data_IF_379703999528
#
_entry.id   IF_379703999528
#
_cell.length_a   1.000
_cell.length_b   1.000
_cell.length_c   1.000
_cell.angle_alpha   90.00
_cell.angle_beta   90.00
_cell.angle_gamma   90.00
#
_symmetry.space_group_name_H-M   'P 1'
#
loop_
_entity.id
_entity.type
_entity.pdbx_description
1 polymer ?
#
# COMPACT_ATOMS: atom_id res chain seq x y z
N UNK A 1 7.92 -18.93 3.21
CA UNK A 1 9.00 -18.35 3.39
C UNK A 1 10.24 -19.47 2.17
N UNK A 2 10.56 -20.59 2.70
CA UNK A 2 11.23 -21.84 2.06
C UNK A 2 10.89 -21.61 0.28
N UNK A 3 9.80 -22.11 0.28
CA UNK A 3 9.42 -22.32 -1.42
C UNK A 3 10.35 -21.06 -2.27
N UNK A 4 9.58 -19.54 -1.70
CA UNK A 4 9.94 -18.38 -2.09
C UNK A 4 11.63 -18.37 -2.47
N UNK A 5 12.41 -18.92 -1.18
CA UNK A 5 13.62 -18.90 -1.33
C UNK A 5 14.30 -19.95 -2.33
N UNK A 6 13.93 -20.77 -2.39
CA UNK A 6 13.88 -21.89 -3.52
C UNK A 6 13.58 -21.28 -5.08
N UNK A 7 12.75 -20.90 -5.06
CA UNK A 7 12.14 -20.23 -6.49
C UNK A 7 13.69 -18.77 -6.87
N UNK A 8 13.61 -18.49 -5.66
CA UNK A 8 14.96 -17.14 -5.77
C UNK A 8 16.24 -17.55 -6.09
N UNK A 9 16.48 -18.80 -5.83
CA UNK A 9 17.87 -19.38 -6.32
C UNK A 9 18.03 -20.18 -7.20
N UNK A 10 16.69 -20.42 -8.04
CA UNK A 10 16.41 -21.29 -9.05
C UNK A 10 16.39 -20.31 -10.14
N UNK A 11 16.03 -19.00 -10.47
CA UNK A 11 15.63 -17.96 -11.12
C UNK A 11 16.57 -16.47 -10.52
N UNK A 12 17.29 -17.02 -10.23
CA UNK A 12 18.85 -15.70 -9.84
C UNK A 12 19.24 -15.09 -10.87
N UNK A 13 19.26 -15.58 -12.13
CA UNK A 13 20.39 -15.10 -13.52
C UNK A 13 19.13 -14.64 -14.17
N UNK A 14 17.87 -14.78 -14.06
CA UNK A 14 16.61 -14.23 -15.00
C UNK A 14 15.66 -13.15 -14.26
N UNK A 15 15.48 -13.06 -12.78
CA UNK A 15 14.72 -12.23 -12.48
C UNK A 15 15.04 -12.08 -10.69
N UNK A 16 15.30 -10.95 -10.29
CA UNK A 16 15.69 -11.08 -8.74
C UNK A 16 14.14 -11.07 -7.75
N UNK A 17 14.28 -11.69 -7.14
CA UNK A 17 13.13 -12.33 -6.18
C UNK A 17 13.30 -11.75 -4.46
N UNK A 18 12.82 -10.85 -4.13
CA UNK A 18 12.35 -9.91 -3.01
C UNK A 18 11.59 -11.00 -1.91
N UNK A 19 11.79 -10.80 -0.95
CA UNK A 19 10.91 -11.93 0.03
C UNK A 19 10.51 -10.76 0.92
N UNK A 20 9.13 -10.24 0.86
CA UNK A 20 8.98 -9.33 2.37
C UNK A 20 7.65 -10.23 2.82
N UNK A 21 6.38 -9.48 3.61
CA UNK A 21 5.28 -9.33 3.99
C UNK A 21 4.82 -7.94 4.24
N UNK A 22 3.50 -8.18 3.55
CA UNK A 22 2.45 -7.19 3.93
C UNK A 22 2.14 -7.47 5.68
N UNK A 23 1.96 -6.19 6.68
CA UNK A 23 1.84 -6.56 7.75
C UNK A 23 1.23 -5.50 8.40
N UNK A 24 0.05 -5.81 9.55
CA UNK A 24 -0.47 -4.69 10.29
C UNK A 24 0.26 -3.71 11.00
N UNK A 25 0.21 -2.71 11.06
CA UNK A 25 0.43 -1.80 12.43
C UNK A 25 -0.29 -2.36 13.77
N UNK A 26 0.09 -2.74 14.42
CA UNK A 26 -0.56 -3.36 15.69
C UNK A 26 0.59 -3.13 16.70
N UNK A 27 0.41 -1.66 17.75
CA UNK A 27 1.52 -1.65 18.87
C UNK A 27 2.64 -2.42 19.67
N UNK A 28 1.62 -3.72 20.16
CA UNK A 28 1.96 -4.78 20.99
C UNK A 28 2.75 -5.46 19.94
N UNK A 29 2.80 -5.75 18.98
CA UNK A 29 3.41 -6.34 18.23
C UNK A 29 4.68 -6.14 16.92
N UNK A 30 5.08 -4.41 17.59
CA UNK A 30 6.00 -4.49 16.62
C UNK A 30 7.49 -4.83 17.09
N UNK A 31 7.61 -5.00 18.13
CA UNK A 31 9.15 -5.43 18.35
C UNK A 31 9.30 -6.81 17.98
N UNK A 32 8.04 -7.93 18.21
CA UNK A 32 8.01 -9.02 17.10
C UNK A 32 8.07 -8.89 16.21
N UNK A 33 7.45 -8.28 15.62
CA UNK A 33 7.20 -7.95 13.92
C UNK A 33 9.28 -7.86 13.48
N UNK A 34 9.55 -6.66 13.96
CA UNK A 34 11.21 -6.22 13.83
C UNK A 34 11.77 -7.74 14.28
N UNK A 35 12.05 -8.51 15.05
CA UNK A 35 12.91 -9.66 15.40
C UNK A 35 12.57 -10.90 14.37
N UNK A 36 10.93 -11.04 14.48
CA UNK A 36 10.70 -11.67 12.55
C UNK A 36 11.53 -11.24 11.44
N UNK A 37 11.21 -10.12 10.86
CA UNK A 37 12.28 -9.60 9.94
C UNK A 37 13.49 -10.05 10.08
N UNK A 38 14.07 -9.78 11.08
CA UNK A 38 15.64 -9.78 11.35
C UNK A 38 15.84 -11.55 11.29
N UNK A 39 15.37 -12.30 12.17
CA UNK A 39 15.58 -13.84 12.19
C UNK A 39 15.15 -14.60 10.55
N UNK A 40 14.33 -13.84 10.15
CA UNK A 40 14.22 -14.70 8.56
C UNK A 40 14.34 -14.02 7.53
N UNK A 41 15.54 -13.03 7.85
CA UNK A 41 16.14 -12.50 6.77
C UNK A 41 14.86 -11.50 5.57
N UNK A 42 14.23 -11.22 5.91
CA UNK A 42 13.03 -10.53 4.91
C UNK A 42 13.76 -9.15 4.27
N UNK A 43 13.70 -9.37 3.60
CA UNK A 43 14.20 -7.97 2.37
C UNK A 43 13.65 -6.73 3.11
N UNK A 44 12.16 -6.54 2.99
CA UNK A 44 11.16 -5.52 3.22
C UNK A 44 9.97 -6.02 4.20
N UNK A 45 9.32 -4.92 4.79
CA UNK A 45 7.81 -5.14 5.19
C UNK A 45 7.39 -4.04 4.30
N UNK A 46 5.73 -4.37 4.25
CA UNK A 46 4.81 -3.33 3.86
C UNK A 46 3.85 -3.36 4.90
N UNK A 47 3.38 -1.75 5.10
CA UNK A 47 2.08 -1.37 5.71
C UNK A 47 1.15 -1.39 5.37
N UNK A 48 -0.10 -2.55 5.15
CA UNK A 48 -1.28 -2.63 4.96
C UNK A 48 -2.29 -1.70 5.50
N UNK A 49 -2.54 -1.33 6.80
CA UNK A 49 -3.14 -0.65 7.62
C UNK A 49 -4.34 -1.34 7.36
N UNK A 50 -4.76 -2.38 7.00
CA UNK A 50 -6.21 -2.96 7.37
C UNK A 50 -7.18 -2.34 8.33
N UNK A 51 -6.48 -3.29 9.16
CA UNK A 51 -7.16 -2.99 10.74
C UNK A 51 -6.40 -2.12 11.66
N UNK A 52 -7.78 -1.36 12.97
CA UNK A 52 -7.42 -0.69 13.38
C UNK A 52 -6.88 -1.18 14.89
N UNK A 53 -6.63 -2.17 15.16
CA UNK A 53 -6.24 -3.16 16.61
C UNK A 53 -5.40 -4.12 16.18
N UNK A 54 -6.85 -5.29 15.92
CA UNK A 54 -6.62 -6.75 15.33
C UNK A 54 -7.45 -7.16 14.24
N UNK A 55 -6.56 -8.36 13.71
CA UNK A 55 -7.63 -8.77 12.44
C UNK A 55 -8.76 -9.95 13.09
N UNK A 56 -9.38 -10.18 13.93
CA UNK A 56 -9.93 -11.29 14.55
C UNK A 56 -11.79 -9.91 14.91
N UNK A 57 -10.99 -9.30 15.69
CA UNK A 57 -12.13 -7.64 15.85
C UNK A 57 -12.39 -6.62 15.79
N UNK A 58 -10.87 -6.28 14.87
CA UNK A 58 -10.78 -5.13 14.81
C UNK A 58 -11.68 -4.30 13.60
N UNK A 59 -11.88 -2.77 13.31
CA UNK A 59 -12.49 -2.60 12.35
C UNK A 59 -11.40 -2.77 11.39
N UNK A 60 -12.33 -3.02 10.24
CA UNK A 60 -11.68 -3.19 8.52
C UNK A 60 -11.79 -1.74 8.27
N UNK A 61 -10.54 -1.25 8.02
CA UNK A 61 -10.89 0.38 7.45
C UNK A 61 -11.20 0.59 5.88
N UNK A 62 -11.28 -0.65 5.21
CA UNK A 62 -12.01 -0.75 3.81
C UNK A 62 -13.59 -0.88 3.85
N UNK A 63 -14.13 -0.50 5.51
CA UNK A 63 -15.40 -0.33 6.03
C UNK A 63 -15.57 1.60 6.78
N UNK A 64 -14.88 1.99 6.44
CA UNK A 64 -15.00 3.28 6.79
C UNK A 64 -16.16 3.90 6.16
N UNK A 65 -16.94 4.92 7.07
CA UNK A 65 -18.02 5.79 7.10
C UNK A 65 -17.90 7.01 7.16
N UNK A 66 -17.23 7.43 8.49
CA UNK A 66 -17.74 8.20 9.11
C UNK A 66 -15.82 9.44 9.37
N UNK A 67 -16.31 10.80 9.36
CA UNK A 67 -14.56 11.19 9.93
C UNK A 67 -13.73 11.04 11.18
N UNK A 68 -14.79 9.82 11.94
CA UNK A 68 -14.03 9.90 13.35
C UNK A 68 -13.40 8.00 12.68
N UNK A 69 -13.27 7.34 12.54
CA UNK A 69 -13.05 6.33 11.74
C UNK A 69 -12.09 6.58 10.87
N UNK A 70 -12.02 7.39 9.72
CA UNK A 70 -11.29 7.91 8.76
C UNK A 70 -9.90 8.25 9.61
N UNK A 71 -10.18 9.22 10.86
CA UNK A 71 -8.97 9.76 11.77
C UNK A 71 -8.37 8.44 12.31
N UNK A 72 -9.05 7.53 12.48
CA UNK A 72 -8.20 5.91 12.90
C UNK A 72 -7.42 5.65 11.98
N UNK A 73 -8.07 5.62 11.12
CA UNK A 73 -6.98 4.96 9.72
C UNK A 73 -5.64 5.61 9.40
N UNK A 74 -6.07 7.18 9.57
CA UNK A 74 -4.63 8.08 9.67
C UNK A 74 -3.79 7.75 10.57
N UNK A 75 -4.45 7.90 11.83
CA UNK A 75 -3.49 7.63 13.21
C UNK A 75 -2.54 6.38 13.06
N UNK A 76 -3.30 5.09 12.93
CA UNK A 76 -2.65 4.03 13.08
C UNK A 76 -1.32 4.21 11.42
N UNK A 77 -1.65 4.48 9.90
CA UNK A 77 -1.13 4.83 9.27
C UNK A 77 -0.03 4.87 9.22
N UNK A 78 -0.16 6.27 9.84
CA UNK A 78 1.39 7.35 10.36
C UNK A 78 1.81 6.64 11.42
N UNK A 79 1.35 6.34 12.59
CA UNK A 79 2.27 5.63 13.73
C UNK A 79 2.80 4.18 12.94
N UNK A 80 2.52 3.90 12.13
CA UNK A 80 2.65 2.54 11.49
C UNK A 80 4.03 3.02 10.65
N UNK A 81 3.65 3.98 10.19
CA UNK A 81 5.29 4.49 9.42
C UNK A 81 6.65 4.93 10.18
N UNK A 82 5.94 5.38 11.51
CA UNK A 82 7.02 6.10 12.55
C UNK A 82 7.90 5.30 12.73
N UNK A 83 7.57 3.51 13.31
CA UNK A 83 8.19 2.59 13.68
C UNK A 83 9.57 2.66 12.57
N UNK A 84 9.36 3.02 11.43
CA UNK A 84 10.72 2.90 10.42
C UNK A 84 10.54 1.28 9.89
N UNK A 85 9.83 0.35 10.23
CA UNK A 85 9.81 -0.81 9.80
C UNK A 85 9.70 -1.27 8.22
N UNK A 86 8.39 -0.69 7.72
CA UNK A 86 8.20 -0.64 6.59
C UNK A 86 8.95 -0.02 5.25
N UNK A 87 8.77 -0.37 4.14
CA UNK A 87 9.31 0.21 2.88
C UNK A 87 8.42 0.60 2.55
N UNK A 88 7.32 1.07 2.20
CA UNK A 88 5.93 1.51 1.66
C UNK A 88 4.79 1.12 2.30
N UNK A 89 3.93 2.15 2.13
CA UNK A 89 2.47 2.18 2.54
C UNK A 89 1.45 1.53 1.43
N UNK A 90 1.00 0.44 1.67
CA UNK A 90 0.03 -0.58 0.79
C UNK A 90 -1.47 0.69 0.30
N UNK A 91 -1.92 0.76 -0.82
CA UNK A 91 -3.36 0.85 -0.99
C UNK A 91 -3.16 1.92 0.29
N UNK A 92 -2.65 3.29 -0.43
CA UNK A 92 -2.97 4.32 1.01
C UNK A 92 -4.67 4.99 1.32
N UNK A 93 -5.12 4.52 0.22
CA UNK A 93 -6.64 4.54 -0.47
C UNK A 93 -7.60 3.69 0.04
N UNK A 94 -7.22 2.89 0.75
CA UNK A 94 -8.49 1.99 0.78
C UNK A 94 -9.64 2.13 1.42
N UNK A 95 -9.70 3.18 1.90
CA UNK A 95 -10.01 4.08 2.78
C UNK A 95 -11.80 4.68 2.04
N UNK A 96 -11.62 4.28 0.81
CA UNK A 96 -12.30 4.86 -0.13
C UNK A 96 -12.98 3.97 -0.91
N UNK A 97 -13.02 2.71 -0.28
CA UNK A 97 -14.06 1.26 -0.93
C UNK A 97 -14.99 2.08 -0.03
N UNK A 98 -15.54 2.75 1.15
CA UNK A 98 -16.89 2.05 1.62
C UNK A 98 -17.15 3.80 2.37
N UNK A 99 -15.68 4.60 2.12
CA UNK A 99 -16.28 6.07 2.72
C UNK A 99 -16.99 6.80 1.68
N UNK A 100 -16.54 6.59 0.83
CA UNK A 100 -16.93 6.51 -0.83
C UNK A 100 -17.96 7.70 -1.41
N UNK A 101 -17.75 8.98 -1.24
CA UNK A 101 -18.44 9.66 -1.92
C UNK A 101 -18.77 10.85 -1.51
N UNK A 102 -18.66 11.86 -2.03
CA UNK A 102 -17.78 12.70 -3.39
C UNK A 102 -16.32 12.26 -2.20
N UNK A 103 -15.14 12.38 -2.84
CA UNK A 103 -14.27 12.55 -2.00
C UNK A 103 -14.40 14.25 -1.42
N UNK A 104 -14.48 13.87 -0.28
CA UNK A 104 -14.77 15.37 0.65
C UNK A 104 -13.61 16.00 1.43
N UNK A 105 -13.99 16.67 2.39
CA UNK A 105 -12.51 18.06 3.04
C UNK A 105 -12.23 16.79 4.16
N UNK A 106 -13.09 15.56 4.47
CA UNK A 106 -12.21 14.90 5.15
C UNK A 106 -11.31 14.30 4.51
N UNK A 107 -11.82 13.32 3.19
CA UNK A 107 -10.82 12.65 2.90
C UNK A 107 -9.64 13.06 2.04
N UNK A 108 -9.73 14.84 1.84
CA UNK A 108 -8.52 15.62 1.14
C UNK A 108 -7.07 15.50 2.40
N UNK A 109 -8.30 16.13 3.55
CA UNK A 109 -7.00 16.09 5.17
C UNK A 109 -6.50 14.87 5.49
N UNK A 110 -7.74 13.47 5.32
CA UNK A 110 -6.22 12.32 5.53
C UNK A 110 -5.74 12.15 3.88
N UNK A 111 -5.57 12.54 3.01
CA UNK A 111 -4.85 12.32 2.28
C UNK A 111 -3.38 13.34 2.43
N UNK A 112 -3.73 14.33 2.63
CA UNK A 112 -2.71 15.26 3.17
C UNK A 112 -1.59 14.53 3.91
N UNK A 113 -2.29 13.98 5.21
CA UNK A 113 -1.34 14.42 6.03
C UNK A 113 -0.82 12.82 5.67
N UNK A 114 -1.45 11.58 5.29
CA UNK A 114 -0.72 10.57 4.84
C UNK A 114 0.64 11.10 3.88
N UNK A 115 0.38 12.19 2.81
CA UNK A 115 1.33 12.31 2.61
C UNK A 115 2.31 13.09 3.13
N UNK A 116 2.20 13.89 3.99
CA UNK A 116 3.25 14.82 4.60
C UNK A 116 4.18 13.69 5.82
N UNK A 117 3.05 12.50 6.09
CA UNK A 117 4.00 11.88 7.34
C UNK A 117 5.12 10.76 6.05
N UNK A 118 4.35 10.39 4.97
CA UNK A 118 5.36 9.39 3.95
C UNK A 118 6.54 10.42 3.57
N UNK A 119 6.18 11.77 3.24
CA UNK A 119 7.46 12.51 2.38
C UNK A 119 8.62 12.61 3.75
N UNK A 120 8.10 13.20 4.48
CA UNK A 120 8.78 13.01 5.78
C UNK A 120 9.70 12.07 6.26
N UNK A 121 9.15 10.96 6.12
CA UNK A 121 9.79 9.74 6.29
C UNK A 121 10.60 9.25 4.92
N UNK A 122 10.59 9.86 4.20
CA UNK A 122 10.78 9.22 2.35
C UNK A 122 10.31 7.79 2.08
N UNK A 123 9.29 8.06 2.51
CA UNK A 123 8.40 6.40 2.34
C UNK A 123 7.34 6.52 1.31
N UNK A 124 7.67 5.65 0.30
CA UNK A 124 6.39 5.85 -1.30
C UNK A 124 5.21 5.34 -0.54
N UNK A 125 4.34 5.76 -1.44
CA UNK A 125 2.99 5.14 -1.74
C UNK A 125 2.71 4.21 -2.58
N UNK A 126 1.83 3.36 -2.63
CA UNK A 126 1.46 2.28 -3.56
C UNK A 126 0.40 2.84 -4.70
N UNK A 127 0.39 2.66 -5.84
CA UNK A 127 -0.58 2.80 -6.73
C UNK A 127 -0.84 1.37 -6.66
N UNK A 128 -1.98 0.90 -5.91
CA UNK A 128 -2.35 -0.29 -6.28
C UNK A 128 -3.79 -1.12 -7.20
N UNK A 129 -3.00 -2.13 -7.82
CA UNK A 129 -3.66 -2.87 -8.98
C UNK A 129 -4.78 -3.48 -8.75
N UNK A 130 -4.85 -4.24 -6.97
CA UNK A 130 -6.18 -4.99 -6.98
C UNK A 130 -7.54 -4.98 -7.26
N UNK A 131 -8.30 -4.09 -6.56
CA UNK A 131 -9.54 -3.53 -7.14
C UNK A 131 -9.57 -3.29 -8.57
N UNK A 132 -8.70 -3.12 -9.33
CA UNK A 132 -8.57 -3.10 -11.19
C UNK A 132 -9.18 -4.31 -11.43
N UNK A 133 -8.52 -5.54 -10.77
CA UNK A 133 -8.65 -6.85 -11.39
C UNK A 133 -10.25 -7.55 -11.02
N UNK A 134 -10.42 -6.48 -9.31
CA UNK A 134 -11.80 -7.16 -8.91
C UNK A 134 -13.03 -6.31 -9.59
N UNK A 135 -13.01 -5.30 -10.04
CA UNK A 135 -13.84 -4.20 -10.81
C UNK A 135 -14.86 -4.93 -12.11
N UNK A 136 -14.55 -5.82 -12.47
CA UNK A 136 -14.95 -6.09 -13.82
C UNK A 136 -16.32 -7.19 -13.23
N UNK A 137 -16.01 -7.75 -12.12
CA UNK A 137 -16.73 -8.89 -11.48
C UNK A 137 -17.63 -8.14 -10.35
N UNK A 138 -17.18 -7.31 -9.94
CA UNK A 138 -17.69 -6.58 -8.34
C UNK A 138 -18.36 -5.25 -8.80
N UNK A 139 -18.02 -4.73 -10.08
CA UNK A 139 -18.52 -3.46 -10.78
C UNK A 139 -18.59 -2.33 -10.15
N UNK A 140 -17.66 -2.45 -9.23
CA UNK A 140 -16.91 -1.23 -8.11
C UNK A 140 -15.33 -0.90 -8.19
N UNK A 141 -14.95 0.43 -8.41
CA UNK A 141 -13.69 0.28 -8.23
C UNK A 141 -13.62 1.84 -7.35
N UNK A 142 -12.78 1.48 -5.98
CA UNK A 142 -13.14 2.56 -4.95
C UNK A 142 -11.69 3.06 -4.90
N UNK A 143 -10.57 2.12 -5.38
CA UNK A 143 -9.39 2.64 -5.58
C UNK A 143 -8.06 1.85 -6.66
N UNK A 144 -7.43 2.08 -7.13
CA UNK A 144 -6.57 3.43 -6.62
C UNK A 144 -7.35 4.79 -7.21
N UNK A 145 -7.72 5.94 -6.27
CA UNK A 145 -8.86 7.04 -6.14
C UNK A 145 -7.79 7.92 -7.08
N UNK A 146 -8.86 8.72 -8.53
CA UNK A 146 -7.87 9.66 -9.01
C UNK A 146 -7.75 11.21 -8.17
N UNK A 147 -8.61 11.57 -7.26
CA UNK A 147 -8.47 12.52 -6.41
C UNK A 147 -7.59 12.48 -5.58
N UNK A 148 -7.28 11.35 -4.55
CA UNK A 148 -6.43 11.18 -3.65
C UNK A 148 -4.79 10.85 -4.65
N UNK A 149 -4.62 10.41 -5.39
CA UNK A 149 -3.28 10.60 -6.07
C UNK A 149 -3.14 11.55 -6.83
N UNK A 150 -3.89 12.62 -7.07
CA UNK A 150 -3.58 14.26 -7.68
C UNK A 150 -3.49 14.86 -6.20
N UNK A 151 -3.62 14.71 -4.88
CA UNK A 151 -2.93 15.25 -3.73
C UNK A 151 -1.59 14.81 -3.43
N UNK A 152 -1.40 13.27 -3.75
CA UNK A 152 -0.32 12.80 -3.85
C UNK A 152 0.73 12.73 -4.44
N UNK A 153 0.71 13.32 -6.08
CA UNK A 153 1.44 14.46 -7.00
C UNK A 153 1.52 15.62 -6.81
N UNK A 154 0.55 16.12 -5.82
CA UNK A 154 1.02 18.02 -5.39
C UNK A 154 1.66 18.09 -4.37
N UNK A 155 1.56 16.76 -3.77
CA UNK A 155 2.40 16.95 -2.18
C UNK A 155 3.82 16.69 -2.86
N UNK A 156 3.94 16.33 -3.86
CA UNK A 156 5.53 15.69 -4.26
C UNK A 156 5.72 14.45 -3.58
N UNK A 157 4.88 13.33 -2.72
CA UNK A 157 5.38 12.05 -2.54
C UNK A 157 6.02 10.68 -3.54
N UNK A 158 6.86 10.10 -3.57
CA UNK A 158 7.10 9.35 -4.42
C UNK A 158 6.05 7.90 -4.36
N UNK A 159 5.30 7.50 -5.53
CA UNK A 159 4.95 6.41 -5.70
C UNK A 159 5.36 5.33 -6.51
N UNK A 160 5.50 3.56 -6.11
CA UNK A 160 5.42 2.86 -7.22
C UNK A 160 4.26 2.00 -7.63
N UNK A 161 3.94 1.48 -8.37
CA UNK A 161 2.88 0.01 -8.81
C UNK A 161 3.15 -0.79 -8.19
N UNK A 162 1.85 -1.35 -7.53
CA UNK A 162 1.63 -2.75 -6.74
C UNK A 162 0.94 -3.37 -7.08
N UNK A 163 0.96 -4.58 -8.00
CA UNK A 163 0.03 -5.16 -8.93
C UNK A 163 -1.09 -6.06 -7.55
N UNK A 164 -0.69 -6.29 -6.21
CA UNK A 164 -1.36 -7.08 -5.24
C UNK A 164 -2.14 -8.23 -5.90
N UNK A 165 -1.27 -8.47 -6.81
CA UNK A 165 -1.77 -10.13 -7.20
C UNK A 165 -2.33 -11.46 -6.41
N UNK A 166 -3.50 -11.83 -6.22
CA UNK A 166 -3.97 -12.94 -5.48
C UNK A 166 -4.47 -14.04 -6.55
N UNK A 167 -4.33 -14.00 -7.80
CA UNK A 167 -4.16 -14.95 -8.27
C UNK A 167 -3.15 -14.95 -9.48
N UNK A 168 -2.50 -16.27 -10.39
CA UNK A 168 -1.39 -15.70 -11.37
C UNK A 168 -1.81 -15.10 -12.38
N UNK A 169 -3.01 -14.96 -12.73
CA UNK A 169 -3.51 -14.08 -14.00
C UNK A 169 -2.91 -12.57 -14.10
N UNK A 170 -3.52 -12.24 -12.79
CA UNK A 170 -3.45 -10.72 -12.54
C UNK A 170 -1.59 -10.37 -12.78
N UNK A 171 -0.78 -11.32 -12.56
CA UNK A 171 0.98 -11.17 -12.67
C UNK A 171 1.12 -10.87 -13.77
N UNK A 172 0.45 -12.21 -15.03
CA UNK A 172 0.38 -12.45 -16.24
C UNK A 172 -0.03 -10.90 -17.18
N UNK A 173 -0.79 -10.39 -16.70
CA UNK A 173 -1.46 -9.22 -17.07
C UNK A 173 -1.17 -8.15 -17.07
N UNK A 174 0.36 -7.81 -18.03
CA UNK A 174 0.66 -6.08 -18.21
C UNK A 174 0.21 -5.16 -18.09
N UNK A 175 -1.08 -5.39 -19.07
CA UNK A 175 -2.17 -4.22 -19.61
C UNK A 175 -2.86 -3.19 -18.42
N UNK A 176 -3.05 -3.39 -16.96
CA UNK A 176 -3.43 -3.07 -16.19
C UNK A 176 -1.69 -2.30 -15.42
N UNK A 177 -0.62 -2.98 -15.79
CA UNK A 177 0.48 -2.02 -15.47
C UNK A 177 0.86 -0.92 -16.51
N UNK A 178 0.51 -1.44 -17.87
CA UNK A 178 0.94 -0.19 -18.92
C UNK A 178 -0.17 0.80 -18.51
N UNK A 179 -1.40 0.69 -18.32
CA UNK A 179 -2.14 1.80 -17.70
C UNK A 179 -2.06 2.55 -16.59
N UNK A 180 -1.53 1.98 -15.62
CA UNK A 180 -1.08 2.91 -14.38
C UNK A 180 -0.04 3.48 -14.69
N UNK A 181 0.94 2.93 -15.67
CA UNK A 181 2.01 3.47 -15.82
C UNK A 181 1.81 4.89 -16.45
N UNK A 182 1.01 4.71 -17.66
CA UNK A 182 0.21 5.98 -18.16
C UNK A 182 -0.47 7.19 -17.21
N UNK A 183 -1.23 6.43 -16.21
CA UNK A 183 -1.85 7.34 -15.67
C UNK A 183 -0.63 8.27 -14.27
N UNK A 184 0.20 7.30 -14.23
CA UNK A 184 1.24 7.97 -13.33
C UNK A 184 2.59 8.90 -14.14
N UNK A 185 2.61 8.72 -15.30
CA UNK A 185 3.17 9.61 -15.97
C UNK A 185 3.11 11.35 -15.73
N UNK A 186 2.11 12.05 -15.28
CA UNK A 186 2.55 12.98 -14.53
C UNK A 186 3.22 13.57 -13.80
N UNK A 187 3.54 11.78 -13.11
CA UNK A 187 4.27 12.44 -11.34
C UNK A 187 6.00 12.04 -11.86
N UNK A 188 6.06 11.89 -12.93
CA UNK A 188 7.67 12.45 -13.16
C UNK A 188 8.36 11.78 -12.70
N UNK A 189 9.56 12.34 -12.03
CA UNK A 189 10.71 11.50 -11.23
C UNK A 189 9.98 11.30 -9.65
N UNK A 190 8.70 11.07 -9.73
CA UNK A 190 7.77 10.77 -8.09
C UNK A 190 7.51 9.35 -8.55
N UNK A 191 7.70 9.23 -9.95
CA UNK A 191 7.24 7.37 -10.14
C UNK A 191 8.67 6.85 -9.78
N UNK A 192 8.04 5.62 -9.00
CA UNK A 192 9.09 4.76 -9.04
C UNK A 192 8.88 3.39 -9.91
N UNK A 193 9.74 2.80 -10.74
CA UNK A 193 9.63 1.67 -11.54
C UNK A 193 9.91 0.43 -10.36
N UNK A 194 10.97 0.11 -10.08
CA UNK A 194 10.97 -0.22 -8.26
C UNK A 194 11.29 -0.16 -6.57
N UNK A 195 10.91 -1.21 -6.32
CA UNK A 195 11.42 -0.80 -4.88
C UNK A 195 12.68 -0.49 -4.47
N UNK A 196 13.07 0.82 -3.82
CA UNK A 196 14.25 1.04 -3.24
C UNK A 196 14.84 0.25 -2.22
N UNK A 197 15.49 -0.39 -1.58
CA UNK A 197 15.90 -0.82 -0.51
C UNK A 197 17.26 -0.83 0.15
#
# INVERSE_FOLDING_TARGET
LNSVRALAAQYKDKIRILTGFECEYFPDYMNWLADMRAENHLDYLILGNHFDHDDEYGMYFGNIRTAAQLRRYVDSAVKGLETGLFSYLAHPDLFMRDYGKPFDENGRAAAKELCQACKALDIPMEYNLHDRFLSPVTHRRSYPDAHFFEIVRQEGVRVLIGVDAHEPEEIRNPAQWDLASRELEPFGALFEDHLCL
#
